data_IF_263794157560
#
_entry.id   IF_263794157560
#
_cell.length_a   1.000
_cell.length_b   1.000
_cell.length_c   1.000
_cell.angle_alpha   90.00
_cell.angle_beta   90.00
_cell.angle_gamma   90.00
#
_symmetry.space_group_name_H-M   'P 1'
#
loop_
_entity.id
_entity.type
_entity.pdbx_description
1 polymer ?
#
# COMPACT_ATOMS: atom_id res chain seq x y z
N UNK A 1 -11.68 11.84 6.89
CA UNK A 1 -11.09 11.92 8.29
C UNK A 1 -10.65 10.40 7.82
N UNK A 2 -9.12 10.11 8.16
CA UNK A 2 -8.79 8.70 8.20
C UNK A 2 -8.65 8.28 9.21
N UNK A 3 -9.63 7.18 9.38
CA UNK A 3 -10.12 6.71 10.78
C UNK A 3 -9.08 5.46 10.52
N UNK A 4 -8.17 5.48 10.13
CA UNK A 4 -6.85 4.76 10.01
C UNK A 4 -5.69 4.80 11.06
N UNK A 5 -5.31 6.55 11.21
CA UNK A 5 -4.82 7.09 11.49
C UNK A 5 -5.20 7.42 13.01
N UNK A 6 -6.61 7.38 12.98
CA UNK A 6 -6.89 7.77 14.67
C UNK A 6 -7.08 6.49 15.57
N UNK A 7 -7.11 5.07 14.13
CA UNK A 7 -6.93 3.90 15.54
C UNK A 7 -5.82 3.38 15.66
N UNK A 8 -4.69 3.68 15.01
CA UNK A 8 -3.67 3.60 15.14
C UNK A 8 -2.94 4.35 16.16
N UNK A 9 -2.99 5.81 15.97
CA UNK A 9 -3.20 6.84 17.76
C UNK A 9 -3.50 6.08 18.94
N UNK A 10 -4.93 5.64 18.74
CA UNK A 10 -5.66 4.93 20.02
C UNK A 10 -4.96 3.44 20.16
N UNK A 11 -4.38 3.02 19.13
CA UNK A 11 -3.52 1.61 19.54
C UNK A 11 -2.40 1.76 20.67
N UNK A 12 -1.24 2.90 20.12
CA UNK A 12 0.10 3.31 20.69
C UNK A 12 -0.36 3.53 21.99
N UNK A 13 -1.48 4.31 21.67
CA UNK A 13 -2.25 5.16 23.10
C UNK A 13 -2.36 3.75 24.11
N UNK A 14 -3.08 2.76 23.95
CA UNK A 14 -3.73 1.72 24.71
C UNK A 14 -2.21 0.78 24.92
N UNK A 15 -1.31 0.46 24.42
CA UNK A 15 -0.16 0.09 24.79
C UNK A 15 1.18 0.45 25.60
N UNK A 16 0.77 2.16 25.19
CA UNK A 16 1.71 2.66 26.03
C UNK A 16 0.97 2.78 27.57
N UNK A 17 -0.02 2.87 27.78
CA UNK A 17 -0.47 3.45 29.26
C UNK A 17 0.09 2.26 29.84
N UNK A 18 -0.43 0.85 30.32
CA UNK A 18 -0.30 0.42 31.04
C UNK A 18 1.12 0.13 31.13
N UNK A 19 1.86 0.20 30.22
CA UNK A 19 3.54 -0.50 30.29
C UNK A 19 4.59 0.91 31.02
N UNK A 20 3.80 1.86 30.93
CA UNK A 20 4.12 2.93 31.71
C UNK A 20 4.04 3.01 33.23
N UNK A 21 2.60 2.59 33.49
CA UNK A 21 2.12 2.33 34.83
C UNK A 21 2.99 1.20 35.45
N UNK A 22 3.11 0.29 34.64
CA UNK A 22 4.28 -1.05 35.57
C UNK A 22 5.48 -0.15 35.58
N UNK A 23 6.16 0.19 34.63
CA UNK A 23 7.47 0.50 34.56
C UNK A 23 7.38 1.80 36.00
N UNK A 24 6.57 2.29 36.07
CA UNK A 24 6.58 3.57 37.03
C UNK A 24 6.64 2.88 38.43
N UNK A 25 5.88 1.42 38.71
CA UNK A 25 5.62 0.78 39.71
C UNK A 25 7.00 0.20 40.44
N UNK A 26 7.61 -0.06 39.17
CA UNK A 26 9.12 -1.35 40.06
C UNK A 26 10.12 -0.68 40.35
N UNK A 27 10.85 0.80 39.37
CA UNK A 27 12.10 1.71 39.73
C UNK A 27 12.47 2.39 40.35
N UNK A 28 11.23 2.86 41.06
CA UNK A 28 11.25 4.14 41.86
C UNK A 28 11.11 5.31 41.37
N UNK A 29 10.40 6.45 41.28
CA UNK A 29 9.78 7.50 40.27
C UNK A 29 10.67 8.50 39.81
N UNK A 30 11.83 8.37 40.30
CA UNK A 30 13.20 9.34 39.06
C UNK A 30 13.40 8.90 38.31
N UNK A 31 14.08 7.86 37.90
CA UNK A 31 14.40 7.03 36.81
C UNK A 31 13.13 6.50 36.19
N UNK A 32 12.11 5.95 36.54
CA UNK A 32 10.78 5.51 35.68
C UNK A 32 10.24 6.75 34.82
N UNK A 33 10.47 8.11 35.08
CA UNK A 33 10.36 8.91 34.99
C UNK A 33 11.13 9.35 33.73
N UNK A 34 12.40 9.27 33.76
CA UNK A 34 13.13 9.39 32.52
C UNK A 34 13.59 8.62 31.66
N UNK A 35 13.01 6.79 31.99
CA UNK A 35 12.52 5.57 30.98
C UNK A 35 11.57 6.10 30.31
N UNK A 36 10.62 7.02 31.25
CA UNK A 36 9.31 6.61 30.33
C UNK A 36 9.02 8.22 29.49
N UNK A 37 9.79 8.98 29.97
CA UNK A 37 9.84 10.21 28.83
C UNK A 37 10.87 9.49 27.65
N UNK A 38 12.06 8.96 27.52
CA UNK A 38 12.48 8.56 26.47
C UNK A 38 11.97 7.50 25.61
N UNK A 39 11.17 6.84 26.66
CA UNK A 39 10.12 5.59 25.89
C UNK A 39 8.99 6.28 25.02
N UNK A 40 8.46 7.39 25.92
CA UNK A 40 7.68 7.94 24.74
C UNK A 40 8.30 8.95 23.83
N UNK A 41 9.01 9.39 24.18
CA UNK A 41 10.05 9.99 22.88
C UNK A 41 10.20 9.11 21.56
N UNK A 42 11.13 8.11 22.29
CA UNK A 42 11.16 7.38 20.70
C UNK A 42 10.00 6.59 20.56
N UNK A 43 9.09 6.20 21.03
CA UNK A 43 7.54 5.92 20.36
C UNK A 43 7.28 6.64 19.43
N UNK A 44 7.54 7.91 19.52
CA UNK A 44 6.66 9.31 18.89
C UNK A 44 7.59 9.45 17.99
N UNK A 45 8.93 9.48 17.74
CA UNK A 45 9.65 9.38 17.08
C UNK A 45 9.65 8.45 16.02
N UNK A 46 9.57 7.24 16.43
CA UNK A 46 9.10 5.86 15.54
C UNK A 46 7.64 6.32 14.75
N UNK A 47 7.18 6.26 15.38
CA UNK A 47 5.39 6.37 14.88
C UNK A 47 5.37 7.48 13.70
N UNK A 48 6.59 8.93 14.34
CA UNK A 48 6.54 10.03 13.23
C UNK A 48 7.15 9.29 12.11
N UNK A 49 8.08 8.63 12.14
CA UNK A 49 9.17 8.57 11.14
C UNK A 49 8.60 7.39 9.97
N UNK A 50 7.45 6.81 10.68
CA UNK A 50 6.75 5.62 10.08
C UNK A 50 5.64 5.81 9.07
N UNK A 51 5.06 7.10 9.61
CA UNK A 51 3.56 7.32 9.36
C UNK A 51 4.48 9.04 8.20
N UNK A 52 5.85 9.07 8.25
CA UNK A 52 6.11 9.58 6.90
C UNK A 52 7.03 8.81 5.88
N UNK A 53 7.37 7.66 6.17
CA UNK A 53 7.84 6.98 5.47
C UNK A 53 6.68 5.98 4.59
N UNK A 54 5.47 5.94 5.11
CA UNK A 54 4.26 4.69 4.43
C UNK A 54 4.02 6.47 3.54
N UNK A 55 3.88 7.48 3.79
CA UNK A 55 3.45 8.74 3.01
C UNK A 55 3.95 8.70 1.83
N UNK A 56 5.54 8.73 2.45
CA UNK A 56 6.46 9.97 1.00
C UNK A 56 6.57 8.01 0.28
N UNK A 57 6.22 6.57 0.65
CA UNK A 57 6.15 6.00 -0.63
C UNK A 57 5.01 5.57 -0.76
N UNK A 58 3.75 5.84 -0.22
CA UNK A 58 2.51 6.11 -1.16
C UNK A 58 2.74 6.91 -2.51
N UNK A 59 2.73 8.14 -1.84
CA UNK A 59 3.32 8.89 -3.34
C UNK A 59 4.34 8.56 -4.13
N UNK A 60 5.01 8.11 -3.66
CA UNK A 60 5.80 7.84 -4.62
C UNK A 60 5.61 6.41 -5.60
N UNK A 61 5.04 5.49 -5.09
CA UNK A 61 3.48 4.69 -6.33
C UNK A 61 2.78 5.25 -7.14
N UNK A 62 1.99 6.18 -6.07
CA UNK A 62 0.59 7.20 -7.07
C UNK A 62 1.57 8.07 -8.18
N UNK A 63 2.40 8.40 -7.79
CA UNK A 63 3.51 9.27 -9.14
C UNK A 63 3.73 8.63 -9.91
N UNK A 64 4.10 7.03 -10.05
CA UNK A 64 4.67 6.33 -10.53
C UNK A 64 3.16 5.45 -11.42
N UNK A 65 2.24 5.54 -10.96
CA UNK A 65 1.06 5.55 -11.39
C UNK A 65 0.64 6.57 -12.84
N UNK A 66 0.21 8.21 -12.19
CA UNK A 66 -0.21 8.99 -13.05
C UNK A 66 0.70 9.35 -14.14
N UNK A 67 2.23 8.88 -13.58
CA UNK A 67 3.25 9.18 -15.11
C UNK A 67 2.91 7.90 -16.04
N UNK A 68 2.48 6.49 -15.61
CA UNK A 68 2.30 5.75 -16.58
C UNK A 68 0.33 6.47 -17.16
N UNK A 69 -0.20 6.82 -16.44
CA UNK A 69 -1.80 7.40 -16.95
C UNK A 69 -1.14 8.40 -17.94
N UNK A 70 -0.29 9.11 -18.07
CA UNK A 70 -0.11 10.31 -18.88
C UNK A 70 0.39 9.75 -19.64
N UNK A 71 1.19 8.76 -20.11
CA UNK A 71 2.01 8.16 -21.34
C UNK A 71 1.14 7.76 -21.99
N UNK A 72 0.21 6.89 -21.21
CA UNK A 72 -0.65 6.59 -22.19
C UNK A 72 -1.71 7.52 -22.69
N UNK A 73 -2.05 8.41 -22.35
CA UNK A 73 -3.02 9.53 -22.33
C UNK A 73 -2.33 10.38 -23.74
N UNK A 74 -1.04 10.64 -23.78
CA UNK A 74 0.01 10.75 -25.01
C UNK A 74 -0.64 10.14 -25.91
N UNK A 75 -0.08 8.85 -25.96
CA UNK A 75 0.02 7.56 -26.91
C UNK A 75 -1.09 6.48 -26.78
N UNK A 76 -2.19 6.59 -26.95
CA UNK A 76 -3.32 5.83 -26.31
C UNK A 76 -3.05 4.15 -27.40
N UNK A 77 -2.72 4.46 -28.81
CA UNK A 77 -2.51 3.17 -29.57
C UNK A 77 -0.95 2.43 -29.70
N UNK A 78 -0.13 2.96 -28.64
CA UNK A 78 1.35 2.22 -29.24
C UNK A 78 0.71 1.47 -27.39
N UNK A 79 0.99 0.17 -28.23
CA UNK A 79 1.53 -1.14 -27.21
C UNK A 79 2.53 -0.82 -26.12
N UNK A 80 3.61 0.24 -26.24
CA UNK A 80 4.85 0.59 -25.50
C UNK A 80 4.40 1.27 -24.37
N UNK A 81 3.26 1.82 -24.89
CA UNK A 81 3.08 3.05 -23.64
C UNK A 81 2.17 2.56 -22.79
N UNK A 82 1.91 1.25 -22.35
CA UNK A 82 1.60 0.43 -21.93
C UNK A 82 2.66 0.35 -20.52
N UNK A 83 4.00 0.23 -20.77
CA UNK A 83 5.06 -0.47 -20.29
C UNK A 83 5.72 1.18 -19.46
N UNK A 84 5.89 0.88 -18.42
CA UNK A 84 6.52 2.41 -17.42
C UNK A 84 8.04 1.07 -16.54
N UNK A 85 9.09 1.60 -17.20
CA UNK A 85 10.13 1.02 -16.19
C UNK A 85 10.17 -0.14 -16.13
N UNK A 86 9.28 -1.12 -17.43
CA UNK A 86 9.34 -2.36 -17.52
C UNK A 86 8.39 -3.30 -16.52
N UNK A 87 7.47 -1.95 -16.72
CA UNK A 87 6.56 -3.16 -15.62
C UNK A 87 5.37 -2.52 -16.47
N UNK A 88 4.39 -3.35 -16.30
CA UNK A 88 3.17 -3.18 -17.21
C UNK A 88 2.18 -2.31 -16.00
N UNK A 89 1.17 -1.43 -16.97
CA UNK A 89 0.67 -0.61 -16.16
C UNK A 89 -0.67 -1.50 -15.04
N UNK A 90 -1.54 -2.50 -15.90
CA UNK A 90 -2.46 -3.32 -15.08
C UNK A 90 -1.57 -4.14 -14.07
N UNK A 91 -0.37 -4.94 -13.90
CA UNK A 91 0.38 -4.90 -12.87
C UNK A 91 0.21 -4.26 -11.75
N UNK A 92 0.98 -2.98 -12.08
CA UNK A 92 1.28 -2.28 -10.79
C UNK A 92 -0.33 -1.73 -10.25
N UNK A 93 -1.43 -1.57 -11.35
CA UNK A 93 -3.04 -1.85 -10.64
C UNK A 93 -2.92 -2.68 -10.05
N UNK A 94 -3.29 -3.90 -10.31
CA UNK A 94 -3.46 -5.42 -9.14
C UNK A 94 -2.78 -5.06 -8.05
N UNK A 95 -1.36 -4.65 -8.16
CA UNK A 95 -0.44 -4.40 -6.53
C UNK A 95 -1.33 -3.27 -5.83
N UNK A 96 -2.18 -2.46 -6.65
CA UNK A 96 -2.98 -1.45 -5.48
C UNK A 96 -4.42 -1.72 -5.60
N UNK A 97 -4.68 -3.13 -5.71
CA UNK A 97 -5.95 -3.82 -5.56
C UNK A 97 -7.35 -3.33 -6.54
N UNK A 98 -6.76 -2.09 -7.61
CA UNK A 98 -7.22 -1.62 -8.59
C UNK A 98 -7.90 -2.48 -9.35
N UNK A 99 -8.48 -3.58 -9.42
CA UNK A 99 -8.89 -4.75 -10.37
C UNK A 99 -9.92 -4.97 -11.73
N UNK A 100 -10.88 -3.64 -11.11
CA UNK A 100 -11.82 -3.30 -12.38
C UNK A 100 -10.91 -2.47 -13.53
N UNK A 101 -9.83 -1.52 -12.87
CA UNK A 101 -9.44 -0.36 -13.66
C UNK A 101 -8.35 -1.30 -14.67
N UNK A 102 -7.55 -2.27 -13.70
CA UNK A 102 -6.48 -3.47 -14.37
C UNK A 102 -7.39 -4.16 -15.54
N UNK A 103 -8.14 -4.31 -15.25
CA UNK A 103 -9.14 -5.32 -16.56
C UNK A 103 -9.62 -4.85 -17.62
N UNK A 104 -9.95 -3.40 -17.16
CA UNK A 104 -9.98 -2.17 -18.15
C UNK A 104 -8.80 -2.33 -19.49
N UNK A 105 -7.81 -1.71 -18.60
CA UNK A 105 -6.28 -1.28 -19.71
C UNK A 105 -6.51 -2.94 -20.02
N UNK A 106 -6.15 -3.89 -19.59
CA UNK A 106 -5.87 -5.51 -20.11
C UNK A 106 -6.63 -5.28 -21.27
N UNK A 107 -7.66 -5.33 -21.31
CA UNK A 107 -8.90 -5.58 -22.85
C UNK A 107 -8.70 -4.15 -23.50
N UNK A 108 -8.13 -3.19 -23.08
CA UNK A 108 -7.93 -2.18 -24.54
C UNK A 108 -6.39 -2.75 -25.31
N UNK A 109 -5.60 -3.08 -24.10
CA UNK A 109 -4.24 -3.49 -24.25
C UNK A 109 -4.29 -4.52 -25.43
N UNK A 110 -5.14 -5.98 -25.25
CA UNK A 110 -5.54 -6.56 -25.97
C UNK A 110 -6.04 -5.96 -27.18
N UNK A 111 -6.67 -5.47 -27.84
CA UNK A 111 -6.97 -4.69 -28.86
C UNK A 111 -6.51 -4.17 -29.44
N UNK A 112 -4.98 -3.74 -28.87
CA UNK A 112 -4.29 -3.04 -29.94
C UNK A 112 -3.22 -4.08 -30.43
N UNK A 113 -3.61 -4.52 -31.39
CA UNK A 113 -2.97 -5.45 -32.12
C UNK A 113 -1.53 -6.04 -32.37
N UNK A 114 -0.73 -4.78 -31.79
CA UNK A 114 0.79 -5.11 -31.35
C UNK A 114 1.39 -5.69 -30.21
N UNK A 115 -0.05 -6.07 -29.13
CA UNK A 115 0.17 -7.05 -28.21
C UNK A 115 0.69 -7.90 -28.32
N UNK A 116 1.39 -8.69 -27.49
CA UNK A 116 2.31 -10.08 -27.62
C UNK A 116 1.34 -11.29 -26.33
N UNK A 117 0.75 -12.34 -27.09
CA UNK A 117 -0.27 -12.99 -26.99
C UNK A 117 0.31 -13.62 -25.40
N UNK A 118 1.20 -14.20 -25.07
CA UNK A 118 1.98 -14.55 -24.33
C UNK A 118 1.76 -12.96 -22.99
N UNK A 119 2.10 -12.29 -23.00
CA UNK A 119 1.96 -11.01 -22.12
C UNK A 119 0.22 -11.16 -21.75
N UNK A 120 -0.68 -10.71 -22.71
CA UNK A 120 -1.76 -10.66 -22.53
C UNK A 120 -2.27 -11.81 -21.54
N UNK A 121 -2.16 -13.12 -22.10
CA UNK A 121 -2.45 -14.72 -21.11
C UNK A 121 -1.77 -13.91 -19.67
N UNK A 122 -0.24 -13.84 -19.70
CA UNK A 122 -0.01 -13.93 -18.09
C UNK A 122 -0.36 -12.73 -17.17
N UNK A 123 -1.00 -11.46 -18.07
CA UNK A 123 -1.46 -10.43 -17.06
C UNK A 123 -2.79 -11.26 -16.78
N UNK A 124 -4.02 -11.95 -17.11
CA UNK A 124 -5.24 -12.08 -17.16
C UNK A 124 -5.02 -13.09 -15.85
N UNK A 125 -4.16 -14.13 -16.01
CA UNK A 125 -3.48 -15.48 -15.02
C UNK A 125 -3.55 -14.32 -13.88
N UNK A 126 -2.38 -13.29 -13.55
CA UNK A 126 -2.17 -12.37 -12.69
C UNK A 126 -3.54 -11.99 -12.16
N UNK A 127 -4.50 -11.25 -13.16
CA UNK A 127 -6.17 -10.86 -12.42
C UNK A 127 -6.68 -12.20 -12.15
N UNK A 128 -7.01 -13.26 -12.15
CA UNK A 128 -7.56 -14.35 -12.07
C UNK A 128 -6.85 -14.78 -10.69
N UNK A 129 -5.97 -14.44 -10.39
CA UNK A 129 -5.15 -15.28 -9.33
C UNK A 129 -4.98 -14.06 -8.16
N UNK A 130 -5.22 -12.62 -8.61
CA UNK A 130 -5.67 -11.34 -7.82
C UNK A 130 -7.35 -12.07 -7.22
N UNK A 131 -8.14 -12.33 -7.98
CA UNK A 131 -9.41 -12.23 -8.36
C UNK A 131 -9.73 -13.71 -7.05
N UNK A 132 -8.98 -14.74 -7.35
CA UNK A 132 -9.13 -16.06 -6.19
C UNK A 132 -8.78 -15.93 -4.96
N UNK A 133 -7.81 -14.51 -4.50
CA UNK A 133 -7.08 -14.73 -3.40
C UNK A 133 -8.65 -13.46 -2.58
N UNK A 134 -9.05 -12.90 -2.95
CA UNK A 134 -10.14 -12.17 -2.77
C UNK A 134 -11.42 -12.79 -2.02
N UNK A 135 -11.60 -13.80 -2.95
CA UNK A 135 -12.98 -15.09 -3.05
C UNK A 135 -12.69 -15.98 -1.66
N UNK A 136 -11.24 -16.14 -1.43
CA UNK A 136 -11.00 -16.94 -0.39
C UNK A 136 -11.36 -16.18 1.21
N UNK A 137 -10.84 -15.19 0.72
CA UNK A 137 -10.67 -14.15 1.64
C UNK A 137 -12.32 -14.12 2.33
N UNK A 138 -13.44 -13.86 1.30
CA UNK A 138 -14.67 -13.40 2.03
C UNK A 138 -15.28 -14.60 2.15
N UNK A 139 -15.03 -16.17 1.87
CA UNK A 139 -15.60 -17.41 1.98
C UNK A 139 -15.44 -17.82 3.29
N UNK A 140 -13.87 -17.33 3.67
CA UNK A 140 -13.95 -17.38 5.65
C UNK A 140 -14.33 -16.71 6.63
N UNK A 141 -15.11 -15.47 6.26
CA UNK A 141 -16.25 -14.37 6.65
C UNK A 141 -17.68 -15.03 7.12
N UNK A 142 -17.77 -16.44 6.21
CA UNK A 142 -19.38 -17.14 6.88
C UNK A 142 -19.07 -18.25 7.32
#
# INVERSE_FOLDING_TARGET
MNYAATLAVLVVLAFSFPLTVQLGAQVGVPEAVMLSILGAALTFSLATFLVRWQVNHHRARLERLNAARAQIAAEPDNPRAYFVGGEHLAALLLRLDRRREAAEVIDRYARLGGAREAEIVALREAQSAAERRVRRAQGRET
#
